data_IF_564954675819
#
_entry.id   IF_564954675819
#
_cell.length_a   1.000
_cell.length_b   1.000
_cell.length_c   1.000
_cell.angle_alpha   90.00
_cell.angle_beta   90.00
_cell.angle_gamma   90.00
#
_symmetry.space_group_name_H-M   'P 1'
#
loop_
_entity.id
_entity.type
_entity.pdbx_description
1 polymer ?
#
# COMPACT_ATOMS: atom_id res chain seq x y z
N UNK A 1 -7.86 -23.75 -14.26
CA UNK A 1 -9.28 -24.14 -13.78
C UNK A 1 -8.63 -24.29 -12.15
N UNK A 2 -8.74 -22.87 -11.35
CA UNK A 2 -9.12 -22.88 -9.89
C UNK A 2 -9.88 -23.83 -9.39
N UNK A 3 -9.46 -24.31 -8.30
CA UNK A 3 -11.20 -24.91 -7.01
C UNK A 3 -11.95 -23.68 -7.22
N UNK A 4 -11.83 -22.44 -6.68
CA UNK A 4 -13.23 -21.70 -6.76
C UNK A 4 -13.86 -22.02 -8.47
N UNK A 5 -13.43 -22.07 -9.35
CA UNK A 5 -14.01 -21.85 -10.70
C UNK A 5 -14.86 -23.23 -10.43
N UNK A 6 -14.35 -24.54 -9.79
CA UNK A 6 -14.86 -25.72 -10.00
C UNK A 6 -15.74 -25.92 -9.23
N UNK A 7 -16.27 -25.13 -8.25
CA UNK A 7 -17.11 -24.77 -7.09
C UNK A 7 -18.27 -24.52 -7.69
N UNK A 8 -18.11 -22.94 -8.72
CA UNK A 8 -19.20 -22.07 -9.23
C UNK A 8 -19.43 -22.90 -10.51
N UNK A 9 -18.66 -24.13 -11.01
CA UNK A 9 -19.20 -24.71 -12.28
C UNK A 9 -20.14 -25.58 -11.57
N UNK A 10 -20.03 -25.95 -10.51
CA UNK A 10 -20.97 -28.03 -9.86
C UNK A 10 -22.35 -26.58 -9.34
N UNK A 11 -22.01 -24.79 -8.95
CA UNK A 11 -23.60 -24.49 -8.33
C UNK A 11 -24.23 -23.78 -9.26
N UNK A 12 -23.55 -24.01 -10.58
CA UNK A 12 -23.89 -24.11 -11.69
C UNK A 12 -25.05 -24.62 -12.08
N UNK A 13 -24.37 -25.86 -12.37
CA UNK A 13 -25.19 -27.25 -12.38
C UNK A 13 -26.19 -28.19 -11.92
N UNK A 14 -26.48 -27.58 -10.24
CA UNK A 14 -27.39 -27.65 -9.22
C UNK A 14 -28.45 -26.93 -9.67
N UNK A 15 -28.08 -25.39 -10.17
CA UNK A 15 -29.36 -24.92 -10.52
C UNK A 15 -30.00 -25.18 -11.69
N UNK A 16 -29.08 -25.55 -12.65
CA UNK A 16 -29.71 -26.32 -13.88
C UNK A 16 -30.30 -27.55 -14.17
N UNK A 17 -30.08 -28.29 -13.08
CA UNK A 17 -30.89 -29.17 -12.28
C UNK A 17 -31.88 -29.42 -11.54
N UNK A 18 -32.72 -27.75 -11.26
CA UNK A 18 -33.26 -27.12 -10.61
C UNK A 18 -33.31 -27.96 -9.34
N UNK A 19 -31.71 -28.12 -8.62
CA UNK A 19 -32.07 -27.94 -7.26
C UNK A 19 -32.38 -26.63 -6.87
N UNK A 20 -32.65 -26.69 -5.43
CA UNK A 20 -33.33 -25.65 -4.23
C UNK A 20 -31.73 -25.24 -4.07
N UNK A 21 -31.65 -23.66 -3.33
CA UNK A 21 -30.44 -22.65 -2.93
C UNK A 21 -29.99 -24.18 -2.13
N UNK A 22 -30.82 -24.62 -0.70
CA UNK A 22 -30.03 -25.65 0.61
C UNK A 22 -29.66 -26.84 0.22
N UNK A 23 -30.29 -27.28 -0.88
CA UNK A 23 -29.81 -28.21 -1.87
C UNK A 23 -28.76 -28.36 -2.09
N UNK A 24 -28.61 -27.19 -2.79
CA UNK A 24 -26.75 -26.78 -3.96
C UNK A 24 -26.01 -26.56 -2.62
N UNK A 25 -26.31 -25.94 -1.47
CA UNK A 25 -24.96 -25.31 -0.35
C UNK A 25 -24.55 -26.96 0.13
N UNK A 26 -25.64 -27.55 0.64
CA UNK A 26 -25.46 -29.06 0.78
C UNK A 26 -24.48 -30.26 -0.04
N UNK A 27 -24.98 -30.46 -1.06
CA UNK A 27 -23.85 -30.45 -1.89
C UNK A 27 -22.99 -30.40 -2.13
N UNK A 28 -22.39 -29.00 -2.21
CA UNK A 28 -21.03 -28.35 -1.99
C UNK A 28 -20.11 -28.38 -1.23
N UNK A 29 -20.82 -28.31 -0.05
CA UNK A 29 -20.26 -28.49 1.63
C UNK A 29 -19.92 -30.01 1.65
N UNK A 30 -20.76 -30.91 0.76
CA UNK A 30 -20.71 -32.81 1.04
C UNK A 30 -19.16 -32.79 -0.40
N UNK A 31 -19.29 -32.16 -1.22
CA UNK A 31 -18.33 -32.40 -2.72
C UNK A 31 -16.90 -32.09 -2.07
N UNK A 32 -16.78 -30.79 -1.27
CA UNK A 32 -15.51 -29.86 -1.21
C UNK A 32 -14.72 -29.45 -0.02
N UNK A 33 -15.89 -30.17 1.25
CA UNK A 33 -15.54 -30.52 2.75
C UNK A 33 -15.55 -28.79 3.20
N UNK A 34 -13.91 -28.82 4.23
CA UNK A 34 -13.36 -27.82 4.32
C UNK A 34 -12.84 -26.63 3.19
N UNK A 35 -12.96 -27.23 2.42
CA UNK A 35 -12.33 -26.54 1.14
C UNK A 35 -13.61 -25.86 0.29
N UNK A 36 -14.77 -25.57 0.48
CA UNK A 36 -15.86 -25.54 0.37
C UNK A 36 -16.11 -23.82 0.17
N UNK A 37 -16.50 -22.75 -0.47
CA UNK A 37 -17.29 -22.24 -0.65
C UNK A 37 -18.08 -21.43 0.71
N UNK A 38 -18.10 -20.66 1.41
CA UNK A 38 -19.25 -19.93 2.37
C UNK A 38 -20.07 -19.97 1.78
N UNK A 39 -21.40 -19.96 2.75
CA UNK A 39 -22.97 -19.78 2.33
C UNK A 39 -23.21 -18.95 2.04
N UNK A 40 -22.46 -17.73 1.85
CA UNK A 40 -22.88 -16.81 1.56
C UNK A 40 -22.70 -16.16 -0.01
N UNK A 41 -21.02 -17.21 -0.13
CA UNK A 41 -20.55 -16.68 -1.49
C UNK A 41 -22.09 -17.87 -2.43
N UNK A 42 -22.05 -19.03 -2.05
CA UNK A 42 -22.40 -19.92 -2.90
C UNK A 42 -24.10 -19.55 -2.80
N UNK A 43 -24.81 -18.53 -2.05
CA UNK A 43 -25.84 -17.77 -2.21
C UNK A 43 -25.82 -17.04 -3.53
N UNK A 44 -24.98 -16.18 -3.35
CA UNK A 44 -24.75 -15.19 -4.17
C UNK A 44 -24.40 -16.12 -5.89
N UNK A 45 -23.53 -16.43 -5.98
CA UNK A 45 -23.18 -17.23 -7.43
C UNK A 45 -24.58 -18.11 -7.73
N UNK A 46 -25.00 -18.75 -7.17
CA UNK A 46 -26.76 -19.47 -7.35
C UNK A 46 -27.52 -18.14 -7.84
N UNK A 47 -27.47 -17.66 -7.08
CA UNK A 47 -28.67 -16.00 -7.49
C UNK A 47 -28.57 -15.23 -8.71
N UNK A 48 -26.85 -15.27 -8.98
CA UNK A 48 -26.53 -14.89 -10.32
C UNK A 48 -26.56 -15.55 -11.51
N UNK A 49 -26.60 -17.34 -11.54
CA UNK A 49 -26.99 -17.72 -12.32
C UNK A 49 -28.47 -18.16 -12.96
N UNK A 50 -29.38 -17.38 -11.34
CA UNK A 50 -31.14 -18.12 -11.37
C UNK A 50 -31.32 -16.75 -12.16
N UNK A 51 -30.73 -15.74 -12.14
CA UNK A 51 -30.73 -14.30 -12.89
C UNK A 51 -30.54 -14.07 -14.27
N UNK A 52 -29.91 -15.21 -14.84
CA UNK A 52 -29.94 -15.54 -16.38
C UNK A 52 -27.78 -15.59 -16.62
N UNK A 53 -27.04 -15.24 -15.84
CA UNK A 53 -26.27 -15.37 -15.73
C UNK A 53 -25.29 -16.42 -16.64
N UNK A 54 -24.05 -16.23 -17.57
CA UNK A 54 -23.95 -17.78 -18.11
C UNK A 54 -22.33 -18.05 -17.25
N UNK A 55 -21.74 -17.20 -17.04
CA UNK A 55 -20.20 -17.22 -17.17
C UNK A 55 -19.95 -17.49 -15.62
N UNK A 56 -19.25 -18.44 -15.47
CA UNK A 56 -18.32 -18.56 -14.56
C UNK A 56 -17.36 -17.85 -13.55
N UNK A 57 -16.83 -17.07 -14.61
CA UNK A 57 -15.60 -16.02 -14.52
C UNK A 57 -16.20 -14.81 -13.53
N UNK A 58 -15.44 -14.49 -12.42
CA UNK A 58 -15.50 -12.93 -12.40
C UNK A 58 -15.97 -11.87 -13.00
N UNK A 59 -17.23 -11.53 -12.97
CA UNK A 59 -17.26 -10.19 -13.88
C UNK A 59 -16.13 -8.98 -13.40
N UNK A 60 -15.95 -8.42 -14.14
CA UNK A 60 -14.94 -7.12 -14.00
C UNK A 60 -15.67 -6.07 -13.14
N UNK A 61 -14.93 -5.75 -11.78
CA UNK A 61 -15.33 -5.20 -10.63
C UNK A 61 -16.00 -4.35 -11.46
N UNK A 62 -17.27 -3.42 -11.33
CA UNK A 62 -17.28 -2.10 -11.14
C UNK A 62 -17.11 -1.37 -9.93
N UNK A 63 -15.32 -0.78 -10.46
CA UNK A 63 -14.22 -0.17 -9.17
C UNK A 63 -13.22 -0.04 -10.17
N UNK A 64 -12.30 1.17 -9.24
CA UNK A 64 -10.95 1.22 -10.40
C UNK A 64 -10.27 0.11 -10.87
N UNK A 65 -9.92 0.08 -11.98
CA UNK A 65 -8.86 -0.74 -12.58
C UNK A 65 -7.62 -1.36 -12.20
N UNK A 66 -6.99 -2.29 -12.16
CA UNK A 66 -5.92 -2.54 -11.96
C UNK A 66 -4.98 -2.46 -12.86
N UNK A 67 -4.83 -1.60 -13.32
CA UNK A 67 -4.27 -0.74 -14.18
C UNK A 67 -2.35 -1.32 -13.93
N UNK A 68 -1.92 -1.09 -12.85
CA UNK A 68 -0.89 -1.17 -12.34
C UNK A 68 -0.15 -2.34 -13.01
N UNK A 69 -0.21 -3.53 -13.31
CA UNK A 69 0.43 -4.71 -13.89
C UNK A 69 0.70 -4.87 -15.40
N UNK A 70 0.18 -3.75 -15.86
CA UNK A 70 0.75 -3.94 -17.35
C UNK A 70 2.50 -3.43 -17.39
N UNK A 71 2.96 -4.29 -18.57
CA UNK A 71 4.36 -4.07 -18.84
C UNK A 71 4.51 -2.84 -19.43
N UNK A 72 3.91 -2.29 -20.16
CA UNK A 72 4.19 -0.78 -20.69
C UNK A 72 3.76 0.42 -19.84
N UNK A 73 2.95 -0.07 -18.36
CA UNK A 73 3.13 0.87 -17.60
C UNK A 73 4.16 0.94 -16.74
N UNK A 74 4.99 0.01 -16.71
CA UNK A 74 6.28 -0.12 -15.54
C UNK A 74 7.28 0.47 -16.97
N UNK A 75 7.70 0.17 -18.06
CA UNK A 75 8.41 0.73 -18.88
C UNK A 75 8.49 2.32 -18.99
N UNK A 76 7.16 2.96 -19.12
CA UNK A 76 6.63 4.69 -18.59
C UNK A 76 7.18 4.83 -17.33
N UNK A 77 7.06 4.54 -16.31
CA UNK A 77 7.51 4.47 -14.86
C UNK A 77 9.46 4.43 -15.46
N UNK A 78 9.78 3.79 -15.85
CA UNK A 78 11.33 3.35 -15.95
C UNK A 78 11.66 4.68 -16.68
N UNK A 79 11.12 5.41 -17.72
CA UNK A 79 11.80 6.64 -18.07
C UNK A 79 11.95 7.88 -17.64
N UNK A 80 10.72 8.34 -16.95
CA UNK A 80 9.95 9.52 -16.41
C UNK A 80 11.39 9.23 -14.98
N UNK A 81 11.84 8.20 -14.46
CA UNK A 81 12.63 8.21 -13.47
C UNK A 81 13.60 7.96 -13.66
N UNK A 82 14.66 7.40 -14.76
CA UNK A 82 15.52 7.47 -15.36
C UNK A 82 16.05 9.02 -16.00
N UNK A 83 15.32 9.75 -16.29
CA UNK A 83 15.34 10.84 -17.14
C UNK A 83 14.94 12.42 -15.91
N UNK A 84 14.30 12.28 -15.04
CA UNK A 84 14.63 12.72 -13.68
C UNK A 84 14.57 12.36 -11.89
N UNK A 85 15.64 11.37 -11.77
CA UNK A 85 15.78 10.84 -9.84
C UNK A 85 15.17 11.59 -9.47
N UNK A 86 15.04 12.85 -9.16
CA UNK A 86 13.88 13.33 -8.23
C UNK A 86 12.90 13.89 -8.10
N UNK A 87 12.25 13.31 -9.31
CA UNK A 87 10.65 12.87 -9.26
C UNK A 87 10.53 12.62 -8.30
N UNK A 88 9.04 13.44 -7.98
CA UNK A 88 8.20 12.95 -6.69
C UNK A 88 7.11 11.66 -7.31
N UNK A 89 6.64 11.24 -6.42
CA UNK A 89 5.77 10.18 -6.24
C UNK A 89 5.01 11.12 -7.12
N UNK A 90 4.31 12.01 -6.59
CA UNK A 90 2.96 12.87 -6.93
C UNK A 90 3.32 13.18 -8.20
N UNK A 91 4.52 13.40 -8.87
CA UNK A 91 4.55 14.45 -10.15
C UNK A 91 5.07 13.05 -11.24
N UNK A 92 5.12 11.93 -10.79
CA UNK A 92 5.06 10.32 -11.21
C UNK A 92 3.51 10.84 -11.39
N UNK A 93 3.13 10.26 -10.67
CA UNK A 93 1.50 10.10 -10.50
C UNK A 93 0.83 10.93 -11.88
N UNK A 94 0.94 12.25 -11.56
CA UNK A 94 0.29 13.30 -12.69
C UNK A 94 0.75 12.79 -13.78
N UNK A 95 2.13 13.00 -14.05
CA UNK A 95 2.40 12.77 -15.54
C UNK A 95 1.91 11.57 -16.31
N UNK A 96 1.55 10.17 -15.18
CA UNK A 96 1.18 8.97 -15.80
C UNK A 96 -0.41 9.05 -15.77
N UNK A 97 -1.09 10.49 -15.27
CA UNK A 97 -2.61 10.64 -15.05
C UNK A 97 -2.92 9.34 -14.35
N UNK A 98 -2.24 8.77 -13.19
CA UNK A 98 -2.65 7.45 -12.59
C UNK A 98 -2.62 8.27 -10.71
N UNK A 99 -3.81 7.86 -10.03
CA UNK A 99 -3.65 8.27 -8.57
C UNK A 99 -3.85 6.72 -7.98
N UNK A 100 -2.77 5.84 -8.50
CA UNK A 100 -2.78 4.87 -8.01
C UNK A 100 -1.40 4.58 -7.20
N UNK A 101 -0.78 5.69 -6.43
CA UNK A 101 0.69 5.59 -5.73
C UNK A 101 1.05 5.08 -4.97
N UNK A 102 0.32 4.30 -4.55
CA UNK A 102 0.83 3.03 -3.53
C UNK A 102 1.52 1.53 -3.93
N UNK A 103 0.91 1.52 -5.29
CA UNK A 103 1.31 0.37 -6.49
C UNK A 103 2.65 0.82 -6.99
N UNK A 104 2.61 1.57 -7.98
CA UNK A 104 3.46 2.22 -8.14
C UNK A 104 4.88 1.99 -7.32
N UNK A 105 4.55 2.64 -6.31
CA UNK A 105 5.78 2.73 -5.17
C UNK A 105 6.78 1.35 -4.82
N UNK A 106 5.44 0.58 -4.43
CA UNK A 106 5.70 -0.75 -3.90
C UNK A 106 6.41 -1.82 -5.37
N UNK A 107 5.97 -1.39 -6.23
CA UNK A 107 6.49 -2.06 -7.80
C UNK A 107 8.24 -1.33 -7.58
N UNK A 108 8.46 0.03 -7.64
CA UNK A 108 9.61 0.43 -7.63
C UNK A 108 10.60 -0.09 -6.73
N UNK A 109 10.08 0.21 -5.57
CA UNK A 109 11.07 -0.54 -4.41
C UNK A 109 11.43 -1.81 -4.60
N UNK A 110 10.62 -2.61 -5.25
CA UNK A 110 10.66 -4.14 -5.43
C UNK A 110 11.80 -4.27 -6.33
N UNK A 111 11.81 -3.32 -7.62
CA UNK A 111 12.24 -3.91 -8.84
C UNK A 111 13.48 -3.17 -8.52
N UNK A 112 14.03 -2.34 -7.53
CA UNK A 112 15.09 -1.69 -7.27
C UNK A 112 16.19 -2.13 -6.47
N UNK A 113 15.36 -3.16 -5.51
CA UNK A 113 15.95 -4.23 -4.49
C UNK A 113 16.26 -3.42 -3.47
N UNK A 114 15.18 -2.25 -2.52
CA UNK A 114 15.26 -1.24 -1.99
C UNK A 114 14.74 -1.94 -0.71
N UNK A 115 15.54 -1.97 0.16
CA UNK A 115 14.95 -2.71 1.56
C UNK A 115 14.37 -1.70 2.05
N UNK A 116 12.76 -2.17 2.22
CA UNK A 116 11.39 -1.72 2.84
C UNK A 116 11.78 -2.29 4.36
N UNK A 117 11.96 -0.91 5.27
CA UNK A 117 12.22 -0.93 6.97
C UNK A 117 10.70 -1.14 6.93
N UNK A 118 9.96 -1.87 7.95
CA UNK A 118 8.75 -2.02 8.34
C UNK A 118 8.66 -0.57 9.63
N UNK A 119 7.66 0.40 9.58
CA UNK A 119 7.10 1.44 10.61
C UNK A 119 5.76 1.11 11.08
N UNK A 120 6.13 1.25 12.35
CA UNK A 120 5.07 0.83 13.50
C UNK A 120 3.61 2.00 13.45
N UNK A 121 2.30 1.81 13.31
CA UNK A 121 1.51 2.66 13.21
C UNK A 121 1.92 3.53 13.62
N UNK A 122 1.57 5.39 13.99
CA UNK A 122 1.84 6.29 14.55
C UNK A 122 3.16 6.54 15.84
N UNK A 123 3.96 6.07 15.16
CA UNK A 123 5.62 6.20 16.18
C UNK A 123 6.15 7.19 14.99
N UNK A 124 6.03 8.61 15.57
CA UNK A 124 6.33 9.55 15.16
C UNK A 124 8.14 9.51 15.82
N UNK A 125 8.58 8.92 17.10
CA UNK A 125 9.32 8.68 17.58
C UNK A 125 10.60 7.88 17.01
N UNK A 126 9.84 7.17 16.07
CA UNK A 126 10.53 5.72 15.75
C UNK A 126 11.22 6.65 14.40
N UNK A 127 10.81 7.80 13.77
CA UNK A 127 11.11 8.25 12.88
C UNK A 127 12.01 8.93 12.18
N UNK A 128 13.31 8.88 11.83
CA UNK A 128 14.31 9.97 11.69
C UNK A 128 14.21 11.61 11.38
N UNK A 129 12.66 11.98 10.41
CA UNK A 129 12.76 12.90 9.59
C UNK A 129 11.74 13.29 10.92
N UNK A 130 10.82 12.65 12.40
CA UNK A 130 9.97 13.80 12.65
C UNK A 130 10.65 13.86 14.19
N UNK A 131 11.82 12.64 15.13
CA UNK A 131 12.19 12.93 16.06
C UNK A 131 13.62 13.63 15.91
N UNK A 132 13.91 13.91 15.05
CA UNK A 132 15.94 14.30 14.48
C UNK A 132 15.70 15.93 13.42
N UNK A 133 15.55 15.39 12.12
CA UNK A 133 15.51 16.37 11.04
C UNK A 133 14.45 17.53 10.93
N UNK A 134 13.39 17.16 11.36
CA UNK A 134 11.98 18.30 11.61
C UNK A 134 12.61 19.31 12.78
N UNK A 135 12.41 18.77 13.89
CA UNK A 135 13.10 20.38 14.93
C UNK A 135 14.20 20.62 14.89
N UNK A 136 15.20 20.06 14.06
CA UNK A 136 16.58 20.62 13.31
C UNK A 136 15.91 21.86 12.32
N UNK A 137 14.85 21.46 11.90
CA UNK A 137 14.28 22.51 10.53
C UNK A 137 14.08 23.54 11.54
N UNK A 138 12.69 23.18 12.08
CA UNK A 138 11.86 23.99 12.51
C UNK A 138 12.04 25.04 13.83
N UNK A 139 13.02 24.30 14.60
CA UNK A 139 13.66 25.35 16.02
C UNK A 139 14.26 26.66 15.37
N UNK A 140 14.93 26.69 14.32
CA UNK A 140 15.58 28.13 13.72
C UNK A 140 14.61 28.87 13.34
N UNK A 141 13.46 28.39 12.22
CA UNK A 141 12.91 29.09 11.72
C UNK A 141 11.63 29.36 12.57
N UNK A 142 11.65 29.04 13.77
CA UNK A 142 10.49 28.63 15.08
C UNK A 142 10.43 31.07 15.13
N UNK A 143 9.48 31.61 15.03
CA UNK A 143 8.93 32.88 15.42
C UNK A 143 8.84 33.78 14.14
N UNK A 144 9.49 33.12 12.78
CA UNK A 144 10.35 34.11 11.89
C UNK A 144 8.76 34.53 10.80
N UNK A 145 8.42 35.49 10.58
CA UNK A 145 7.73 35.52 9.62
C UNK A 145 8.43 35.44 8.56
N UNK A 146 7.85 34.96 7.53
CA UNK A 146 8.22 35.09 5.66
C UNK A 146 7.47 36.11 4.89
N UNK A 147 7.76 36.71 4.45
CA UNK A 147 6.82 37.52 3.13
C UNK A 147 6.12 36.86 1.93
N UNK A 148 7.10 35.35 1.38
CA UNK A 148 7.44 34.88 0.50
C UNK A 148 7.22 33.18 0.54
N UNK A 149 7.16 32.36 -0.17
CA UNK A 149 7.50 30.72 -0.58
C UNK A 149 8.58 30.69 -0.88
N UNK A 150 9.41 31.68 -1.38
CA UNK A 150 10.80 32.07 -2.04
C UNK A 150 11.60 32.20 -0.86
N UNK A 151 11.46 32.61 0.04
CA UNK A 151 11.85 33.32 1.41
C UNK A 151 11.84 31.78 2.26
N UNK A 152 10.75 31.07 2.42
CA UNK A 152 10.92 30.25 3.09
C UNK A 152 11.66 28.98 2.63
N UNK A 153 11.97 28.77 1.15
CA UNK A 153 12.74 27.92 0.73
C UNK A 153 14.32 27.87 0.58
N UNK A 154 14.50 29.22 0.58
CA UNK A 154 15.96 29.66 0.77
C UNK A 154 16.64 29.65 2.35
N UNK A 155 15.67 29.91 3.12
CA UNK A 155 15.82 29.82 4.60
C UNK A 155 15.67 28.26 5.20
N UNK A 156 15.08 27.62 4.93
CA UNK A 156 15.26 26.13 5.25
C UNK A 156 15.83 25.27 3.76
N UNK A 157 16.68 25.70 3.61
CA UNK A 157 17.70 25.40 2.12
C UNK A 157 18.77 25.36 3.06
N UNK A 158 18.81 26.84 3.39
CA UNK A 158 20.42 27.14 4.03
C UNK A 158 20.46 26.52 5.32
N UNK A 159 19.52 26.37 5.85
CA UNK A 159 19.14 25.30 7.51
C UNK A 159 19.82 24.01 6.88
N UNK A 160 19.23 23.04 6.12
CA UNK A 160 19.76 21.64 5.40
C UNK A 160 20.96 21.23 5.22
N UNK A 161 21.67 22.69 4.15
CA UNK A 161 22.61 22.39 3.71
C UNK A 161 23.82 22.46 4.89
N UNK A 162 23.51 23.25 6.13
CA UNK A 162 24.27 23.52 7.61
C UNK A 162 24.54 22.28 8.40
N UNK A 163 23.47 20.88 7.96
CA UNK A 163 23.57 19.86 8.36
C UNK A 163 24.83 19.07 8.38
N UNK A 164 25.76 18.78 9.05
CA UNK A 164 26.84 18.04 8.80
C UNK A 164 27.08 17.00 8.58
N UNK A 165 27.54 15.72 7.95
CA UNK A 165 27.76 14.58 7.39
C UNK A 165 27.64 13.74 8.53
N UNK A 166 28.73 13.59 9.42
CA UNK A 166 28.67 13.05 10.26
C UNK A 166 27.19 13.27 11.40
N UNK A 167 26.48 14.12 11.50
CA UNK A 167 25.30 14.15 11.70
C UNK A 167 24.16 13.22 11.77
N UNK A 168 24.09 12.88 10.64
CA UNK A 168 23.40 11.62 9.59
C UNK A 168 23.74 10.49 10.48
N UNK A 169 24.61 9.91 10.68
CA UNK A 169 25.40 8.86 11.54
C UNK A 169 24.61 8.99 12.58
N UNK A 170 25.20 9.88 13.35
CA UNK A 170 24.49 10.39 15.19
C UNK A 170 23.27 10.08 14.85
N UNK A 171 22.15 10.27 13.90
CA UNK A 171 21.09 10.18 14.02
C UNK A 171 20.67 8.85 13.91
N UNK A 172 21.14 7.75 12.96
CA UNK A 172 20.75 6.50 12.70
C UNK A 172 20.97 5.67 13.86
N UNK A 173 22.30 6.60 14.96
CA UNK A 173 22.52 5.87 16.27
C UNK A 173 21.68 6.17 17.35
N UNK A 174 21.23 7.05 17.35
CA UNK A 174 20.37 7.48 18.30
C UNK A 174 18.78 6.53 18.01
N UNK A 175 18.21 6.66 16.43
CA UNK A 175 17.64 6.05 16.38
C UNK A 175 17.30 4.29 16.77
N UNK A 176 18.64 3.54 16.66
CA UNK A 176 19.18 2.40 17.18
C UNK A 176 18.60 2.35 18.81
N UNK A 177 19.27 3.26 19.61
CA UNK A 177 18.66 3.25 21.58
C UNK A 177 17.51 3.46 21.19
N UNK A 178 16.73 4.06 20.42
CA UNK A 178 15.13 4.57 20.26
C UNK A 178 14.18 2.82 20.20
N UNK A 179 15.01 2.52 19.41
CA UNK A 179 14.40 1.14 19.03
C UNK A 179 14.70 0.22 20.76
N UNK A 180 15.78 0.36 21.30
CA UNK A 180 16.07 -0.55 22.09
C UNK A 180 14.98 -0.28 23.50
N UNK A 181 14.90 1.10 23.87
CA UNK A 181 13.68 1.81 23.95
C UNK A 181 12.51 1.20 24.28
N UNK A 182 11.93 1.34 22.90
CA UNK A 182 10.50 0.86 22.53
C UNK A 182 10.50 -1.04 23.05
N UNK A 183 11.37 -1.72 22.43
CA UNK A 183 11.74 -2.84 23.38
C UNK A 183 11.51 -3.15 24.79
N UNK A 184 12.38 -2.25 25.35
CA UNK A 184 12.32 -2.10 27.00
C UNK A 184 10.82 -1.48 27.59
N UNK A 185 9.95 -0.50 26.82
CA UNK A 185 8.93 -0.34 27.10
C UNK A 185 7.75 -1.19 26.51
N UNK A 186 7.93 -2.22 25.84
CA UNK A 186 7.05 -3.38 25.37
C UNK A 186 5.85 -2.60 24.38
N UNK A 187 6.58 -0.93 23.24
CA UNK A 187 5.83 -0.44 22.36
C UNK A 187 5.49 0.88 22.96
N UNK A 188 5.47 0.84 24.27
CA UNK A 188 4.27 2.82 25.19
C UNK A 188 6.01 3.39 24.33
N UNK A 189 5.31 4.70 24.29
CA UNK A 189 5.64 5.89 24.30
C UNK A 189 6.77 5.91 25.60
N UNK A 190 7.69 6.43 25.27
CA UNK A 190 8.78 6.81 26.14
C UNK A 190 9.40 8.46 26.00
N UNK A 191 9.83 9.36 26.81
CA UNK A 191 9.72 10.40 27.24
C UNK A 191 11.08 10.33 26.63
N UNK A 192 11.55 11.79 25.56
CA UNK A 192 13.13 12.11 25.34
C UNK A 192 14.18 12.21 26.37
N UNK A 193 15.20 12.01 25.85
CA UNK A 193 16.64 12.09 26.83
C UNK A 193 16.66 13.79 27.01
#
# INVERSE_FOLDING_TARGET
>A
MTEEHKQRYCIKFCQELGDTQVETIRKIQQAFGDDAMSNSRIKEWYNRFKDGRTSVDSEPRSGRPSTSRNENVIEQVRTLVMEDRRITVRELANEMGRTETAHLIQTFVAKHNISVVRQAPYSPDMAPCDFWLFPKLKMPLKRTRFESREDIMRNATARLITIPKDAFQKCFQQGRKRWEKCVHYQGDYFEGD
#
